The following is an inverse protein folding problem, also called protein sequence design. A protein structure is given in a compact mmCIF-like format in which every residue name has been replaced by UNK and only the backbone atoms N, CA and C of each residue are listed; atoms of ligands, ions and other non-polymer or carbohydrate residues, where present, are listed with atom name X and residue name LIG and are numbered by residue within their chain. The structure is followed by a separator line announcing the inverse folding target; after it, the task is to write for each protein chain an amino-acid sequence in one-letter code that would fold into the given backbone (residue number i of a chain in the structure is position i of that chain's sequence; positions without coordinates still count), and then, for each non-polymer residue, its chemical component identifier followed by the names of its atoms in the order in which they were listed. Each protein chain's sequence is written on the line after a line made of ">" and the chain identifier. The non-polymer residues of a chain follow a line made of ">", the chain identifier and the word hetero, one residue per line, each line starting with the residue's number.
data_IF_892821475956
#
_entry.id   IF_892821475956
#
_cell.length_a   1.000
_cell.length_b   1.000
_cell.length_c   1.000
_cell.angle_alpha   90.00
_cell.angle_beta   90.00
_cell.angle_gamma   90.00
#
_symmetry.space_group_name_H-M   'P 1'
#
loop_
_entity.id
_entity.type
_entity.pdbx_description
1 polymer ?
#
# COMPACT_ATOMS: atom_id res chain seq x y z
N UNK A 1 -7.20 19.63 -29.69
CA UNK A 1 -7.30 18.13 -29.22
C UNK A 1 -6.44 17.92 -28.48
N UNK A 2 -4.99 18.18 -27.60
CA UNK A 2 -4.67 17.65 -26.49
C UNK A 2 -5.07 18.76 -25.57
N UNK A 3 -5.54 20.28 -25.76
CA UNK A 3 -6.34 20.80 -24.68
C UNK A 3 -7.52 19.93 -23.87
N UNK A 4 -7.97 19.20 -24.51
CA UNK A 4 -8.97 18.41 -24.27
C UNK A 4 -8.95 17.34 -23.10
N UNK A 5 -7.70 17.06 -23.38
CA UNK A 5 -6.65 16.12 -22.27
C UNK A 5 -6.73 16.73 -21.23
N UNK A 6 -5.77 17.67 -21.35
CA UNK A 6 -4.84 18.54 -20.44
C UNK A 6 -5.93 19.24 -19.68
N UNK A 7 -7.33 19.71 -20.09
CA UNK A 7 -8.27 20.12 -19.06
C UNK A 7 -9.25 19.31 -17.96
N UNK A 8 -9.17 17.77 -18.34
CA UNK A 8 -9.72 17.02 -17.44
C UNK A 8 -8.53 16.89 -16.20
N UNK A 9 -7.43 17.11 -16.82
CA UNK A 9 -6.40 16.49 -15.94
C UNK A 9 -6.01 17.55 -14.95
N UNK A 10 -6.33 19.26 -15.23
CA UNK A 10 -6.05 20.48 -14.54
C UNK A 10 -6.91 20.26 -12.97
N UNK A 11 -7.69 19.50 -13.06
CA UNK A 11 -8.64 19.92 -11.84
C UNK A 11 -8.47 18.67 -11.01
N UNK A 12 -7.62 17.87 -11.31
CA UNK A 12 -6.96 16.41 -10.55
C UNK A 12 -6.03 16.58 -9.83
N UNK A 13 -6.08 16.56 -8.21
CA UNK A 13 -4.67 16.59 -7.34
C UNK A 13 -4.03 15.36 -7.54
N UNK A 14 -2.74 15.29 -7.89
CA UNK A 14 -1.34 14.50 -8.10
C UNK A 14 -1.56 13.61 -7.18
N UNK A 15 -1.83 12.36 -7.02
CA UNK A 15 -1.70 11.56 -6.10
C UNK A 15 0.08 11.32 -5.82
N UNK A 16 0.12 11.01 -4.59
CA UNK A 16 1.56 10.12 -4.25
C UNK A 16 2.04 9.05 -4.43
N UNK A 17 0.90 8.35 -3.97
CA UNK A 17 0.20 7.15 -3.91
C UNK A 17 -1.18 6.35 -3.92
N UNK A 18 -0.79 5.56 -4.80
CA UNK A 18 -2.88 4.99 -5.21
C UNK A 18 -2.53 3.73 -4.11
N UNK A 19 -4.29 3.52 -3.84
CA UNK A 19 -4.89 2.26 -2.95
C UNK A 19 -3.71 1.04 -3.72
N UNK A 20 -3.50 0.03 -2.97
CA UNK A 20 -3.32 -1.02 -3.43
C UNK A 20 -4.05 -2.32 -3.30
N UNK A 21 -5.13 -2.36 -2.73
CA UNK A 21 -6.01 -3.03 -2.85
C UNK A 21 -7.86 -2.24 -2.65
N UNK A 22 -8.58 -3.40 -3.22
CA UNK A 22 -10.00 -2.35 -2.89
C UNK A 22 -10.46 -3.02 -1.20
N UNK A 23 -11.21 -2.20 -0.59
CA UNK A 23 -11.64 -2.64 0.47
C UNK A 23 -12.05 -0.72 1.55
N UNK A 24 -12.14 -1.24 2.50
CA UNK A 24 -12.82 -0.34 3.90
C UNK A 24 -11.30 0.62 3.69
N UNK A 25 -11.36 1.45 4.17
CA UNK A 25 -10.29 2.65 4.31
C UNK A 25 -10.04 2.54 5.83
N UNK A 26 -8.76 2.58 6.48
CA UNK A 26 -8.75 2.53 7.82
C UNK A 26 -7.85 3.61 8.32
N UNK A 27 -7.89 4.40 8.88
CA UNK A 27 -7.41 5.60 9.37
C UNK A 27 -6.10 4.78 9.83
N UNK A 28 -5.07 5.74 10.28
CA UNK A 28 -3.50 5.38 10.90
C UNK A 28 -4.10 5.01 12.32
N UNK A 29 -5.13 5.84 12.88
CA UNK A 29 -4.85 5.78 14.44
C UNK A 29 -5.96 4.48 14.83
N UNK A 30 -6.32 3.98 13.55
CA UNK A 30 -7.56 2.67 14.38
C UNK A 30 -6.46 1.49 13.60
N UNK A 31 -5.00 1.47 13.08
CA UNK A 31 -4.71 0.47 12.71
C UNK A 31 -4.59 -0.08 13.86
N UNK A 32 -4.62 -1.76 14.12
CA UNK A 32 -4.55 -2.49 15.72
C UNK A 32 -2.50 -2.53 15.90
N UNK A 33 -1.99 -2.16 15.02
CA UNK A 33 -0.51 -2.27 15.90
C UNK A 33 -0.35 -1.12 15.81
N UNK A 34 0.54 -0.46 17.20
CA UNK A 34 0.79 0.44 17.55
C UNK A 34 2.20 1.37 16.65
N UNK A 35 3.14 -0.03 16.34
CA UNK A 35 3.94 0.62 15.74
C UNK A 35 3.21 1.73 13.95
N UNK A 36 2.44 1.35 13.84
CA UNK A 36 1.79 2.30 12.77
C UNK A 36 1.02 3.39 12.86
N UNK A 37 -0.27 2.62 13.89
CA UNK A 37 -0.62 3.70 14.45
C UNK A 37 -0.42 5.06 15.48
N UNK A 38 0.72 5.08 15.73
CA UNK A 38 1.18 6.18 16.53
C UNK A 38 2.46 7.29 14.84
N UNK A 39 2.53 6.45 14.38
CA UNK A 39 3.41 6.97 13.23
C UNK A 39 4.46 6.85 13.14
N UNK A 40 5.41 5.80 14.17
CA UNK A 40 6.90 5.46 14.54
C UNK A 40 7.49 5.60 12.98
N UNK A 41 7.27 4.35 12.11
CA UNK A 41 8.37 4.42 10.91
C UNK A 41 7.49 5.34 9.70
N UNK A 42 6.61 6.39 9.68
CA UNK A 42 5.74 7.36 8.72
C UNK A 42 4.52 7.45 9.00
N UNK A 43 3.80 7.96 7.70
CA UNK A 43 2.52 8.01 7.93
C UNK A 43 1.46 6.93 6.89
N UNK A 44 0.62 6.54 7.93
CA UNK A 44 0.59 5.10 7.23
C UNK A 44 -0.56 5.16 7.13
N UNK A 45 -1.24 4.19 5.99
CA UNK A 45 -3.25 4.25 5.71
C UNK A 45 -3.06 2.52 6.08
N UNK A 46 -4.64 1.54 6.22
CA UNK A 46 -5.04 0.80 6.11
C UNK A 46 -6.20 0.70 5.31
N UNK A 47 -5.89 -0.42 4.94
CA UNK A 47 -7.22 -1.07 3.66
C UNK A 47 -7.46 -2.56 4.25
N UNK A 48 -8.88 -2.44 4.70
CA UNK A 48 -9.43 -4.11 5.11
C UNK A 48 -9.79 -4.47 3.38
N UNK A 49 -9.31 -5.47 2.69
CA UNK A 49 -8.69 -5.75 1.59
C UNK A 49 -10.33 -6.97 1.40
N UNK A 50 -11.31 -6.60 0.54
CA UNK A 50 -12.13 -7.69 -0.33
C UNK A 50 -11.62 -8.08 -0.83
N UNK A 51 -10.68 -8.41 -1.63
CA UNK A 51 -9.42 -9.76 -2.23
C UNK A 51 -8.48 -9.83 -2.12
N UNK A 52 -7.99 -10.97 -2.21
CA UNK A 52 -6.42 -10.97 -1.78
C UNK A 52 -5.47 -9.96 -2.64
N UNK A 53 -5.60 -9.79 -3.38
CA UNK A 53 -4.86 -9.43 -4.69
C UNK A 53 -3.88 -8.17 -4.02
N UNK A 54 -2.85 -7.15 -4.17
CA UNK A 54 -2.34 -6.45 -3.91
C UNK A 54 -1.54 -5.88 -5.04
N UNK A 55 -1.68 -4.46 -5.23
CA UNK A 55 -1.35 -3.67 -6.67
C UNK A 55 -0.08 -2.44 -6.14
N UNK A 56 0.54 -2.36 -7.35
CA UNK A 56 2.17 -1.02 -6.57
C UNK A 56 0.79 -0.06 -6.98
N UNK A 57 1.24 0.55 -5.98
CA UNK A 57 0.83 2.20 -5.36
C UNK A 57 1.34 3.34 -6.40
N UNK A 58 2.30 2.66 -6.93
CA UNK A 58 3.57 4.00 -7.53
C UNK A 58 4.18 2.99 -8.69
N UNK A 59 4.86 3.98 -10.04
CA UNK A 59 5.97 3.54 -10.50
C UNK A 59 7.43 3.08 -9.68
N UNK A 60 8.18 2.29 -9.52
CA UNK A 60 9.38 2.46 -8.76
C UNK A 60 9.68 1.31 -8.91
N UNK A 61 10.69 0.73 -7.77
CA UNK A 61 11.35 -0.75 -8.22
C UNK A 61 11.47 -1.12 -6.21
N UNK A 62 11.38 -2.36 -6.68
CA UNK A 62 11.16 -3.01 -5.30
C UNK A 62 12.62 -2.90 -4.52
N UNK A 63 12.65 -2.60 -3.61
CA UNK A 63 13.85 -2.26 -2.61
C UNK A 63 13.94 -3.57 -1.69
N UNK A 64 12.97 -4.21 -1.36
CA UNK A 64 13.14 -5.40 -0.80
C UNK A 64 11.85 -6.51 -0.49
N UNK A 65 11.74 -7.59 -0.57
CA UNK A 65 10.65 -8.33 -0.46
C UNK A 65 10.84 -9.19 0.92
N UNK A 66 10.54 -8.86 1.70
CA UNK A 66 10.68 -9.47 3.39
C UNK A 66 10.50 -11.77 3.08
N UNK A 67 11.44 -12.13 3.39
CA UNK A 67 11.13 -13.78 3.40
C UNK A 67 10.54 -14.08 4.18
N UNK A 68 9.30 -13.56 4.62
CA UNK A 68 8.35 -13.91 4.85
C UNK A 68 7.25 -13.24 4.07
N UNK A 69 7.66 -12.56 3.37
CA UNK A 69 6.31 -12.16 2.36
C UNK A 69 5.44 -11.27 2.54
N UNK A 70 5.25 -11.24 4.49
CA UNK A 70 4.49 -9.94 4.52
C UNK A 70 4.75 -8.57 4.11
N UNK A 71 5.93 -7.91 4.07
CA UNK A 71 6.47 -6.97 3.76
C UNK A 71 6.89 -6.33 2.70
N UNK A 72 6.96 -5.71 1.91
CA UNK A 72 7.43 -5.06 0.62
C UNK A 72 7.97 -3.56 0.77
N UNK A 73 9.52 -3.18 0.21
CA UNK A 73 9.44 -1.73 0.06
C UNK A 73 9.93 -1.56 -1.67
N UNK A 74 9.28 -0.15 -1.69
CA UNK A 74 9.47 0.57 -3.12
C UNK A 74 9.94 1.37 -3.07
N UNK A 75 11.03 2.08 -3.93
CA UNK A 75 11.68 2.83 -4.06
C UNK A 75 11.08 3.93 -5.03
N UNK A 76 10.10 4.40 -5.20
CA UNK A 76 9.59 4.93 -6.10
C UNK A 76 10.11 5.95 -7.03
N UNK A 77 9.68 5.96 -8.07
CA UNK A 77 10.29 7.71 -8.79
C UNK A 77 9.79 8.87 -8.44
N UNK A 78 8.75 8.86 -8.02
CA UNK A 78 8.35 10.47 -7.23
C UNK A 78 9.02 10.19 -5.80
N UNK A 79 10.10 9.88 -5.70
CA UNK A 79 11.07 10.11 -4.15
C UNK A 79 10.15 9.53 -3.09
N UNK A 80 8.82 9.06 -3.24
CA UNK A 80 9.06 8.14 -2.12
C UNK A 80 9.60 6.87 -1.42
N UNK A 81 9.38 6.56 -0.48
CA UNK A 81 9.92 5.66 0.35
C UNK A 81 9.07 4.45 0.79
N UNK A 82 8.18 3.59 0.01
CA UNK A 82 7.04 3.16 0.69
C UNK A 82 7.18 1.42 1.46
N UNK A 83 7.03 1.17 2.03
CA UNK A 83 6.35 -0.17 3.13
C UNK A 83 5.03 -0.34 2.61
N UNK A 84 5.10 -1.75 2.07
CA UNK A 84 3.72 -2.34 1.92
C UNK A 84 3.81 -3.22 3.21
N UNK A 85 2.62 -3.38 4.34
CA UNK A 85 3.15 -4.67 5.18
C UNK A 85 1.59 -5.00 5.36
N UNK A 86 1.78 -5.92 4.85
CA UNK A 86 0.78 -7.32 4.54
C UNK A 86 0.22 -8.12 6.14
N UNK A 87 -0.75 -7.89 6.59
CA UNK A 87 -1.51 -7.89 7.20
C UNK A 87 -0.89 -7.48 8.83
N UNK A 88 -1.71 -7.86 10.22
CA UNK A 88 -1.27 -7.91 11.56
C UNK A 88 0.12 -8.93 12.24
N UNK A 89 0.78 -8.81 12.50
CA UNK A 89 1.74 -10.09 12.99
C UNK A 89 1.45 -11.31 11.90
N UNK A 90 1.62 -10.88 11.00
CA UNK A 90 1.81 -12.18 9.36
C UNK A 90 2.73 -12.38 9.35
N UNK A 91 4.37 -11.87 10.24
CA UNK A 91 5.48 -12.55 9.87
C UNK A 91 5.68 -13.64 10.45
N UNK A 92 4.56 -14.16 11.72
CA UNK A 92 4.43 -15.34 12.61
C UNK A 92 4.21 -16.59 11.36
N UNK A 93 3.47 -16.41 9.99
CA UNK A 93 2.97 -16.97 9.47
C UNK A 93 4.61 -17.56 8.47
N UNK A 94 5.35 -17.03 8.41
CA UNK A 94 6.62 -17.67 7.48
C UNK A 94 6.39 -17.60 5.75
N UNK A 95 5.55 -16.70 5.44
CA UNK A 95 5.19 -16.82 4.07
C UNK A 95 4.15 -17.87 3.46
N UNK A 96 3.45 -18.59 5.05
CA UNK A 96 2.05 -19.36 4.29
C UNK A 96 1.15 -18.44 4.05
N UNK A 97 -0.31 -18.59 2.93
CA UNK A 97 -0.94 -17.60 2.55
C UNK A 97 -0.72 -16.34 2.13
N UNK A 98 1.22 -16.39 1.38
CA UNK A 98 1.50 -15.32 0.11
C UNK A 98 1.68 -15.97 -0.91
N UNK A 99 1.32 -15.60 -2.06
CA UNK A 99 2.16 -15.61 -3.32
C UNK A 99 2.48 -14.55 -3.68
N UNK A 100 4.14 -14.13 -3.74
CA UNK A 100 4.73 -13.32 -4.75
C UNK A 100 4.87 -13.15 -5.69
N UNK A 101 4.59 -11.92 -6.31
CA UNK A 101 4.84 -12.54 -7.93
C UNK A 101 6.23 -11.46 -8.57
N UNK A 102 7.04 -10.58 -7.54
CA UNK A 102 7.74 -9.61 -7.71
C UNK A 102 8.96 -10.13 -7.23
N UNK A 103 10.26 -9.57 -7.15
CA UNK A 103 11.83 -9.94 -6.35
C UNK A 103 12.53 -8.93 -6.59
N UNK A 104 13.38 -8.63 -5.74
CA UNK A 104 13.70 -7.27 -5.42
C UNK A 104 14.92 -6.80 -6.35
N UNK A 105 14.36 -4.87 -6.62
CA UNK A 105 15.36 -4.98 -7.84
C UNK A 105 14.62 -4.87 -9.47
N UNK A 106 13.01 -5.44 -8.80
CA UNK A 106 12.45 -5.57 -10.09
C UNK A 106 12.12 -4.26 -10.37
N UNK A 107 11.73 -3.63 -11.67
CA UNK A 107 10.68 -2.41 -11.74
C UNK A 107 9.44 -2.51 -11.93
N UNK A 108 8.50 -1.81 -11.45
CA UNK A 108 6.89 -1.82 -11.20
C UNK A 108 6.50 -1.05 -11.84
N UNK A 109 5.05 -1.16 -12.01
CA UNK A 109 4.33 -0.07 -12.32
C UNK A 109 3.20 0.00 -11.95
N UNK A 110 2.50 1.52 -10.96
CA UNK A 110 1.55 1.35 -10.59
C UNK A 110 0.48 0.55 -11.01
N UNK A 111 -0.40 -0.39 -10.02
CA UNK A 111 -1.32 -1.37 -10.56
C UNK A 111 -0.90 -2.69 -11.13
N UNK A 112 0.34 -2.87 -11.07
CA UNK A 112 0.78 -4.43 -11.24
C UNK A 112 0.39 -5.36 -10.43
N UNK A 113 0.52 -6.23 -10.61
CA UNK A 113 0.13 -6.90 -9.07
C UNK A 113 1.62 -7.22 -8.58
N UNK A 114 1.84 -7.33 -7.42
CA UNK A 114 3.10 -7.38 -6.35
C UNK A 114 2.45 -8.98 -5.30
N UNK A 115 1.29 -9.20 -4.81
CA UNK A 115 1.06 -10.35 -3.80
C UNK A 115 0.31 -10.67 -4.15
N UNK A 116 -0.42 -12.06 -3.51
CA UNK A 116 -1.52 -11.93 -3.38
C UNK A 116 -1.44 -13.04 -2.00
N UNK A 117 -2.59 -12.35 -1.00
CA UNK A 117 -3.17 -13.29 -0.21
C UNK A 117 -3.99 -13.99 0.24
N UNK A 118 -3.90 -15.20 0.75
CA UNK A 118 -4.98 -16.08 1.02
C UNK A 118 -5.40 -15.54 2.25
N UNK A 119 -7.07 -14.30 1.79
CA UNK A 119 -7.38 -13.96 2.83
C UNK A 119 -7.95 -15.04 3.83
N UNK A 120 -8.94 -16.11 3.77
CA UNK A 120 -9.60 -17.03 4.43
C UNK A 120 -8.19 -17.55 5.44
N UNK A 121 -7.18 -18.12 4.70
CA UNK A 121 -6.12 -19.00 5.68
C UNK A 121 -5.44 -17.84 6.78
N UNK A 122 -5.57 -16.62 6.25
CA UNK A 122 -4.97 -15.67 7.69
C UNK A 122 -5.54 -15.55 8.61
N UNK A 123 -6.88 -15.52 8.45
CA UNK A 123 -7.78 -15.24 9.30
C UNK A 123 -8.36 -16.12 9.76
N UNK A 124 -8.36 -17.57 9.14
CA UNK A 124 -8.24 -18.61 10.50
C UNK A 124 -7.29 -19.36 11.40
N UNK A 125 -6.03 -18.66 10.74
CA UNK A 125 -4.82 -18.77 11.76
C UNK A 125 -4.76 -17.63 12.88
N UNK A 126 -5.62 -16.63 12.49
CA UNK A 126 -5.97 -15.49 13.78
C UNK A 126 -5.43 -14.78 13.62
N UNK A 127 -5.09 -13.90 12.31
CA UNK A 127 -4.42 -12.95 12.07
C UNK A 127 -5.34 -12.08 11.07
N UNK A 128 -5.18 -10.71 10.85
CA UNK A 128 -5.99 -9.62 10.08
C UNK A 128 -5.28 -9.46 9.29
N UNK A 129 -5.44 -9.80 7.98
CA UNK A 129 -4.91 -9.72 6.45
C UNK A 129 -5.12 -7.97 6.28
N UNK A 130 -5.06 -7.02 6.98
CA UNK A 130 -4.80 -5.54 6.51
C UNK A 130 -4.15 -5.61 5.95
N UNK A 131 -4.42 -4.45 5.02
CA UNK A 131 -2.78 -4.08 3.92
C UNK A 131 -2.79 -2.77 4.44
N UNK A 132 -1.70 -2.79 4.81
CA UNK A 132 -1.05 -1.46 4.85
C UNK A 132 -0.34 -0.57 4.04
N UNK A 133 -0.19 0.69 3.89
CA UNK A 133 1.09 1.25 3.10
C UNK A 133 1.61 2.43 3.93
N UNK A 134 2.52 2.73 4.12
CA UNK A 134 3.72 3.40 5.05
C UNK A 134 4.20 4.21 3.98
N UNK A 135 4.54 5.70 4.07
CA UNK A 135 5.67 6.57 3.33
C UNK A 135 6.66 6.47 4.78
N UNK A 136 7.93 6.05 4.59
CA UNK A 136 9.01 6.01 5.08
C UNK A 136 9.62 7.24 5.19
N UNK A 137 9.92 8.28 4.49
CA UNK A 137 10.27 9.30 4.54
C UNK A 137 9.62 10.43 3.79
N UNK A 138 8.54 10.57 4.80
CA UNK A 138 7.35 11.28 4.82
C UNK A 138 7.98 12.63 5.16
N UNK A 139 8.56 12.89 6.20
CA UNK A 139 9.37 14.48 6.46
C UNK A 139 10.10 15.14 5.24
N UNK A 140 9.82 14.42 4.04
CA UNK A 140 10.15 14.97 2.71
C UNK A 140 9.03 15.46 1.89
N UNK A 141 8.21 15.13 2.59
CA UNK A 141 6.61 15.58 1.89
C UNK A 141 5.93 15.99 2.64
N UNK A 142 6.20 17.36 3.08
CA UNK A 142 5.28 18.14 3.98
C UNK A 142 3.97 18.49 3.28
N UNK A 143 2.75 18.39 4.14
CA UNK A 143 1.85 18.97 3.50
C UNK A 143 0.82 17.31 2.66
N UNK A 144 1.21 16.41 2.64
CA UNK A 144 0.86 15.11 2.22
C UNK A 144 -0.44 15.01 2.88
N UNK A 145 -1.38 14.67 2.08
CA UNK A 145 -3.21 14.56 2.77
C UNK A 145 -3.35 13.01 2.36
N UNK A 146 -4.54 12.32 3.47
CA UNK A 146 -4.85 11.26 3.58
C UNK A 146 -6.08 11.43 2.84
N UNK A 147 -6.63 10.34 1.91
CA UNK A 147 -8.10 9.93 1.24
C UNK A 147 -9.16 10.26 2.07
N UNK A 148 -9.79 10.92 1.90
CA UNK A 148 -11.08 10.81 2.98
C UNK A 148 -12.57 9.73 2.56
N UNK A 149 -11.86 9.32 1.69
CA UNK A 149 -13.16 7.97 1.09
C UNK A 149 -13.06 7.36 2.27
N UNK A 150 -14.31 6.23 2.58
CA UNK A 150 -14.73 5.03 3.42
C UNK A 150 -14.15 4.27 2.60
N UNK A 151 -14.35 3.78 1.40
CA UNK A 151 -13.94 2.75 0.76
C UNK A 151 -13.01 3.21 -0.73
N UNK A 152 -12.37 2.50 -1.00
CA UNK A 152 -11.77 2.71 -1.91
C UNK A 152 -11.28 1.48 -2.90
N UNK A 153 -11.15 1.53 -3.83
CA UNK A 153 -10.65 0.74 -5.29
C UNK A 153 -9.31 0.98 -6.32
N UNK A 154 -8.82 -0.24 -5.99
CA UNK A 154 -7.44 -0.15 -6.46
C UNK A 154 -7.04 1.25 -7.65
N UNK A 155 -6.04 1.81 -7.21
CA UNK A 155 -5.51 2.75 -8.23
C UNK A 155 -6.28 4.08 -7.86
N UNK A 156 -7.28 4.25 -6.61
CA UNK A 156 -7.57 5.25 -6.10
C UNK A 156 -6.94 6.27 -5.21
N UNK A 157 -6.77 7.33 -5.48
CA UNK A 157 -5.67 7.92 -4.31
C UNK A 157 -5.98 7.91 -3.22
N UNK A 158 -4.44 7.72 -2.20
CA UNK A 158 -4.43 7.00 -1.14
C UNK A 158 -3.46 8.11 -0.01
N UNK A 159 -2.86 8.62 -0.73
CA UNK A 159 -2.18 9.45 -0.30
C UNK A 159 -1.60 10.86 -1.48
N UNK A 160 -2.02 12.41 -0.92
CA UNK A 160 -1.82 13.24 -2.15
C UNK A 160 -1.27 14.65 -1.74
#
# INVERSE_FOLDING_TARGET
>A
MFKKFFSGAKNSVPSLAVAIAEGNLIPMQQIPDPIFAQGILGICSGINPSTGFIYSPADGIISDVADSLHAIGITCDNGLELLIHLGIDTVKLKGSGFSCFIKNGQRVKQGQRLMKMNLQLIKEAGYSPMAITCILNADQFPGTHFSKKDYVKVGDPLFL
#
